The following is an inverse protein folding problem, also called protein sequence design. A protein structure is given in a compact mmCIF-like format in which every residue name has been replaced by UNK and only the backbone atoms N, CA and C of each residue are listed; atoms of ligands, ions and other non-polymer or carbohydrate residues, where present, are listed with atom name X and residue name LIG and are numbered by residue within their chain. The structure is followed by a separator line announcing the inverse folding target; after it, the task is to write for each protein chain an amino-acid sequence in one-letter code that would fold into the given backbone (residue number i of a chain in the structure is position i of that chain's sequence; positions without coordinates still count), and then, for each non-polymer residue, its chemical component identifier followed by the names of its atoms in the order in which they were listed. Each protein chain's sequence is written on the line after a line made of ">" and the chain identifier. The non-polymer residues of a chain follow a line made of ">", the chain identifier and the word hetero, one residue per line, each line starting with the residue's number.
data_IF_201482468428
#
_entry.id   IF_201482468428
#
_cell.length_a   1.000
_cell.length_b   1.000
_cell.length_c   1.000
_cell.angle_alpha   90.00
_cell.angle_beta   90.00
_cell.angle_gamma   90.00
#
_symmetry.space_group_name_H-M   'P 1'
#
loop_
_entity.id
_entity.type
_entity.pdbx_description
1 polymer ?
#
# COMPACT_ATOMS: atom_id res chain seq x y z
N UNK A 1 -16.46 9.05 20.04
CA UNK A 1 -17.85 9.60 19.59
C UNK A 1 -18.87 8.73 19.74
N UNK A 2 -19.60 8.13 20.42
CA UNK A 2 -20.36 6.63 19.93
C UNK A 2 -21.72 7.47 19.78
N UNK A 3 -22.19 7.54 18.88
CA UNK A 3 -23.81 7.13 18.84
C UNK A 3 -24.14 5.91 17.71
N UNK A 4 -24.45 5.43 18.13
CA UNK A 4 -24.71 3.87 17.70
C UNK A 4 -26.94 4.30 16.95
N UNK A 5 -26.56 4.17 15.47
CA UNK A 5 -26.90 3.86 14.76
C UNK A 5 -28.56 2.58 14.64
N UNK A 6 -29.74 2.38 14.80
CA UNK A 6 -30.39 1.45 14.37
C UNK A 6 -31.61 1.44 14.52
N UNK A 7 -32.44 2.35 13.55
CA UNK A 7 -32.82 1.40 12.32
C UNK A 7 -34.39 0.92 12.77
N UNK A 8 -35.31 1.72 12.42
CA UNK A 8 -36.54 1.31 12.20
C UNK A 8 -36.97 -0.30 11.52
N UNK A 9 -38.17 -0.44 11.96
CA UNK A 9 -38.75 -1.47 10.96
C UNK A 9 -40.49 -1.29 11.35
N UNK A 10 -41.42 -1.38 10.60
CA UNK A 10 -42.50 -0.90 11.13
C UNK A 10 -43.65 -1.71 10.83
N UNK A 11 -45.08 -1.64 11.43
CA UNK A 11 -46.07 -2.35 11.02
C UNK A 11 -46.74 -2.99 12.40
N UNK A 12 -47.38 -2.33 13.22
CA UNK A 12 -49.05 -2.61 13.80
C UNK A 12 -50.21 -1.52 14.14
N UNK A 13 -50.47 -0.96 12.74
CA UNK A 13 -51.83 -0.64 12.82
C UNK A 13 -53.04 -1.42 13.29
N UNK A 14 -53.39 -1.70 14.60
CA UNK A 14 -54.94 -2.17 15.09
C UNK A 14 -55.60 -0.78 15.31
N UNK A 15 -56.30 -0.72 13.99
CA UNK A 15 -57.62 0.56 13.80
C UNK A 15 -58.56 0.05 14.86
N UNK A 16 -59.28 0.82 16.07
CA UNK A 16 -59.88 0.59 16.54
C UNK A 16 -61.50 1.64 15.91
N UNK A 17 -61.57 1.37 15.01
CA UNK A 17 -62.67 2.18 14.14
C UNK A 17 -64.17 1.75 14.61
N UNK A 18 -64.79 2.21 15.60
CA UNK A 18 -66.23 2.18 15.62
C UNK A 18 -66.81 2.76 14.74
N UNK A 19 -67.31 2.25 13.46
CA UNK A 19 -67.84 3.15 12.52
C UNK A 19 -69.12 4.07 13.47
N UNK A 20 -69.34 4.99 12.85
CA UNK A 20 -70.75 5.78 12.68
C UNK A 20 -70.91 5.71 11.62
N UNK A 21 -72.51 4.66 11.64
CA UNK A 21 -72.98 4.37 10.04
C UNK A 21 -73.91 5.83 10.24
N UNK A 22 -73.57 6.62 9.31
CA UNK A 22 -74.67 7.51 8.54
C UNK A 22 -75.40 6.50 7.36
N UNK A 23 -76.73 6.29 7.81
CA UNK A 23 -77.67 5.42 6.98
C UNK A 23 -78.42 6.90 7.12
N UNK A 24 -78.40 7.21 4.99
CA UNK A 24 -79.71 8.13 4.48
C UNK A 24 -80.45 7.54 5.07
N UNK A 25 -81.74 8.36 5.06
CA UNK A 25 -83.24 8.22 5.09
C UNK A 25 -83.69 7.72 3.29
N UNK A 26 -84.70 6.38 3.56
CA UNK A 26 -85.75 6.83 2.79
C UNK A 26 -86.61 7.64 3.18
N UNK A 27 -87.25 8.58 2.26
CA UNK A 27 -88.28 8.93 2.45
C UNK A 27 -89.92 7.94 1.82
N UNK A 28 -90.31 7.93 2.89
CA UNK A 28 -91.47 7.41 2.55
C UNK A 28 -92.90 7.77 3.27
N UNK A 29 -93.42 8.93 2.19
CA UNK A 29 -94.85 9.11 2.86
C UNK A 29 -95.55 8.37 3.40
N UNK A 30 -96.02 8.94 4.75
CA UNK A 30 -98.01 8.64 4.96
C UNK A 30 -97.88 10.10 6.01
N UNK A 31 -99.12 11.22 5.84
CA UNK A 31 -99.13 11.62 6.95
C UNK A 31 -100.23 11.16 7.67
N UNK A 32 -99.47 10.88 8.73
CA UNK A 32 -100.08 10.67 10.02
C UNK A 32 -99.75 10.83 10.86
N UNK A 33 -99.84 12.40 11.40
CA UNK A 33 -99.51 12.65 13.09
C UNK A 33 -98.86 11.81 14.23
N UNK A 34 -97.56 11.51 14.34
CA UNK A 34 -97.53 11.32 15.31
C UNK A 34 -97.35 11.73 16.24
N UNK A 35 -98.91 12.05 16.70
CA UNK A 35 -98.35 12.13 18.63
C UNK A 35 -97.50 11.34 19.27
N UNK A 36 -96.58 11.50 19.60
CA UNK A 36 -95.42 10.88 20.06
C UNK A 36 -96.05 9.89 21.33
N UNK A 37 -95.36 8.66 21.72
CA UNK A 37 -95.83 8.19 23.31
C UNK A 37 -95.98 9.32 23.97
N UNK A 38 -96.94 9.34 24.92
CA UNK A 38 -96.86 10.56 25.93
C UNK A 38 -96.48 9.78 27.12
N UNK A 39 -95.53 10.54 27.89
CA UNK A 39 -94.76 10.46 28.51
C UNK A 39 -94.96 9.66 29.79
N UNK A 40 -94.69 8.88 30.91
CA UNK A 40 -95.35 8.77 32.12
C UNK A 40 -95.42 9.68 33.31
N UNK A 41 -94.94 10.72 32.96
CA UNK A 41 -95.38 12.40 33.28
C UNK A 41 -97.05 12.71 32.68
N UNK A 42 -96.99 12.87 31.88
CA UNK A 42 -97.88 13.65 30.52
C UNK A 42 -99.16 12.30 30.89
N UNK A 43 -99.11 11.58 31.48
CA UNK A 43 -99.99 10.19 31.70
C UNK A 43 -100.50 10.63 33.17
N UNK A 44 -99.62 11.60 33.82
CA UNK A 44 -100.29 11.24 35.33
C UNK A 44 -100.97 12.84 35.26
N UNK A 45 -100.41 13.53 34.75
CA UNK A 45 -101.62 15.00 34.38
C UNK A 45 -102.69 14.41 33.82
N UNK A 46 -102.68 13.83 33.05
CA UNK A 46 -104.00 13.36 31.96
C UNK A 46 -104.76 13.31 33.10
N UNK A 47 -104.61 12.25 34.10
CA UNK A 47 -105.23 11.31 34.93
C UNK A 47 -105.15 12.62 35.85
N UNK A 48 -105.06 13.32 36.65
CA UNK A 48 -105.40 14.38 37.16
C UNK A 48 -106.53 15.34 36.30
N UNK A 49 -105.78 15.65 35.23
CA UNK A 49 -107.04 16.79 34.63
C UNK A 49 -108.58 16.05 34.08
N UNK A 50 -108.64 14.58 33.80
CA UNK A 50 -109.48 13.72 34.30
C UNK A 50 -110.53 13.15 35.19
N UNK A 51 -109.73 13.22 36.54
CA UNK A 51 -110.11 13.60 37.66
C UNK A 51 -110.78 15.07 38.29
N UNK A 52 -110.15 15.85 37.74
CA UNK A 52 -111.14 17.38 38.03
C UNK A 52 -111.68 17.67 36.71
N UNK A 53 -111.51 17.00 35.64
CA UNK A 53 -113.16 17.02 34.84
C UNK A 53 -114.25 16.51 35.18
N UNK A 54 -114.39 14.95 35.96
CA UNK A 54 -115.59 14.64 36.45
C UNK A 54 -116.03 14.92 37.86
N UNK A 55 -115.34 16.45 38.34
CA UNK A 55 -115.68 17.41 39.36
C UNK A 55 -116.33 18.24 38.49
N UNK A 56 -115.85 18.45 37.24
CA UNK A 56 -116.81 19.68 36.53
C UNK A 56 -118.02 19.05 36.05
N UNK A 57 -118.81 17.80 35.74
CA UNK A 57 -119.26 17.67 34.84
C UNK A 57 -120.29 17.09 35.83
N UNK A 58 -120.30 17.15 37.43
CA UNK A 58 -121.74 17.04 38.43
C UNK A 58 -122.68 17.87 38.50
N UNK A 59 -123.83 17.34 38.68
CA UNK A 59 -125.18 18.32 38.45
C UNK A 59 -125.11 19.94 39.42
N UNK A 60 -125.59 20.70 38.94
CA UNK A 60 -125.23 22.09 39.12
C UNK A 60 -126.00 23.02 40.15
N UNK A 61 -127.11 21.90 40.92
CA UNK A 61 -127.91 22.01 41.90
C UNK A 61 -127.78 22.51 43.39
N UNK A 62 -125.85 22.50 43.45
CA UNK A 62 -125.32 23.16 44.76
C UNK A 62 -124.28 24.22 44.35
N UNK A 63 -124.64 25.34 45.18
CA UNK A 63 -123.94 26.51 45.31
C UNK A 63 -122.23 26.14 45.62
N UNK A 64 -122.01 25.28 46.33
CA UNK A 64 -121.03 24.69 46.89
C UNK A 64 -119.70 24.22 45.64
N UNK A 65 -120.42 23.58 44.82
CA UNK A 65 -119.94 22.97 43.55
C UNK A 65 -119.51 23.76 42.51
N UNK A 66 -120.45 25.16 42.27
CA UNK A 66 -120.07 25.99 41.34
C UNK A 66 -118.85 26.56 41.96
N UNK A 67 -118.47 27.23 43.57
CA UNK A 67 -117.73 27.67 43.77
C UNK A 67 -116.53 26.58 43.43
N UNK A 68 -116.30 25.55 43.71
CA UNK A 68 -114.81 24.85 43.61
C UNK A 68 -114.99 24.77 42.00
N UNK A 69 -115.59 24.88 41.34
CA UNK A 69 -115.31 24.34 39.77
C UNK A 69 -114.82 25.77 38.95
N UNK A 70 -115.62 26.87 39.69
CA UNK A 70 -114.49 28.32 39.31
C UNK A 70 -113.16 28.41 40.43
N UNK A 71 -112.86 27.48 41.44
CA UNK A 71 -111.70 28.11 41.83
C UNK A 71 -110.65 27.10 41.22
N UNK A 72 -111.51 25.54 40.98
CA UNK A 72 -110.33 25.10 40.12
C UNK A 72 -110.02 25.63 38.55
N UNK A 73 -110.82 25.59 37.87
CA UNK A 73 -110.93 26.78 36.48
C UNK A 73 -109.83 27.76 36.93
N UNK A 74 -109.72 28.42 37.73
CA UNK A 74 -108.76 29.64 38.34
C UNK A 74 -107.42 29.22 38.12
N UNK A 75 -107.32 27.69 39.32
CA UNK A 75 -106.05 27.30 39.29
C UNK A 75 -105.30 26.55 38.17
N UNK A 76 -106.27 25.87 37.24
CA UNK A 76 -105.94 25.59 35.73
C UNK A 76 -105.37 26.44 34.91
N UNK A 77 -106.49 27.34 35.09
CA UNK A 77 -105.73 28.76 34.08
C UNK A 77 -104.43 28.90 34.45
N UNK A 78 -104.13 29.53 35.72
CA UNK A 78 -102.62 29.39 36.65
C UNK A 78 -101.48 28.27 36.43
N UNK A 79 -101.94 27.20 36.28
CA UNK A 79 -101.27 26.43 35.66
C UNK A 79 -100.76 26.08 34.56
N UNK A 80 -101.75 26.31 33.68
CA UNK A 80 -101.01 26.64 32.01
C UNK A 80 -100.20 27.78 32.02
N UNK A 81 -100.68 29.13 32.02
CA UNK A 81 -100.12 30.31 32.55
C UNK A 81 -98.65 29.76 32.63
N UNK A 82 -98.40 29.13 34.05
CA UNK A 82 -96.93 28.79 34.30
C UNK A 82 -96.11 27.84 33.60
N UNK A 83 -96.64 26.85 32.59
CA UNK A 83 -96.31 25.97 31.96
C UNK A 83 -96.05 26.74 30.36
N UNK A 84 -96.49 27.63 30.06
CA UNK A 84 -95.85 28.35 28.91
C UNK A 84 -94.80 29.35 29.23
N UNK A 85 -95.07 29.50 30.22
CA UNK A 85 -93.59 30.72 30.91
C UNK A 85 -92.29 29.94 31.38
N UNK A 86 -93.36 28.58 31.64
CA UNK A 86 -91.42 27.46 31.87
C UNK A 86 -91.40 27.10 30.34
N UNK A 87 -92.34 26.86 29.41
CA UNK A 87 -91.70 26.06 28.01
C UNK A 87 -91.18 27.47 26.98
N UNK A 88 -91.89 28.61 27.30
CA UNK A 88 -90.96 29.61 26.63
C UNK A 88 -89.83 30.06 27.38
N UNK A 89 -89.18 29.78 28.26
CA UNK A 89 -87.86 29.60 29.25
C UNK A 89 -87.17 28.90 28.44
N UNK A 90 -87.31 27.29 28.70
CA UNK A 90 -87.00 26.25 27.47
C UNK A 90 -86.59 26.47 26.14
N UNK A 91 -87.45 26.83 25.62
CA UNK A 91 -87.12 27.29 23.95
C UNK A 91 -85.92 28.25 23.99
N UNK A 92 -86.38 29.60 24.88
CA UNK A 92 -85.18 30.57 24.47
C UNK A 92 -83.81 29.80 25.39
N UNK A 93 -83.95 29.11 26.34
CA UNK A 93 -82.31 28.27 26.23
C UNK A 93 -81.56 27.32 25.60
N UNK A 94 -83.20 26.53 25.04
CA UNK A 94 -82.56 25.87 23.66
C UNK A 94 -82.07 26.48 22.35
N UNK A 95 -82.48 27.67 22.59
CA UNK A 95 -82.03 28.61 21.16
C UNK A 95 -80.43 29.00 21.48
N UNK A 96 -80.82 29.67 22.67
CA UNK A 96 -79.05 30.09 23.14
C UNK A 96 -78.29 29.04 23.27
N UNK A 97 -78.66 27.48 23.39
CA UNK A 97 -77.64 26.62 22.96
C UNK A 97 -76.88 26.29 21.64
N UNK A 98 -78.34 26.76 21.08
CA UNK A 98 -77.85 26.43 19.18
C UNK A 98 -76.78 27.22 19.15
N UNK A 99 -77.19 28.19 19.31
CA UNK A 99 -76.29 29.64 19.04
C UNK A 99 -74.90 29.41 19.44
N UNK A 100 -74.80 29.27 20.64
CA UNK A 100 -73.32 28.76 21.34
C UNK A 100 -72.54 27.32 20.63
N UNK A 101 -73.49 26.47 20.30
CA UNK A 101 -73.33 25.18 19.95
C UNK A 101 -72.48 25.64 17.77
N UNK A 102 -73.52 26.77 17.41
CA UNK A 102 -72.71 26.91 16.32
C UNK A 102 -71.99 27.82 16.13
N UNK A 103 -71.61 28.33 17.10
CA UNK A 103 -70.07 29.05 17.55
C UNK A 103 -69.04 28.56 17.73
N UNK A 104 -69.01 27.64 18.15
CA UNK A 104 -68.21 26.23 18.62
C UNK A 104 -67.90 25.90 17.43
N UNK A 105 -68.68 25.48 16.75
CA UNK A 105 -68.65 24.69 15.52
C UNK A 105 -67.78 25.93 14.86
N UNK A 106 -67.61 27.09 14.14
CA UNK A 106 -67.20 28.06 13.68
C UNK A 106 -65.72 27.87 14.14
N UNK A 107 -65.63 28.07 15.24
CA UNK A 107 -64.15 28.13 15.87
C UNK A 107 -63.54 27.12 15.55
N UNK A 108 -63.84 26.41 15.68
CA UNK A 108 -63.19 24.31 15.33
C UNK A 108 -63.24 24.41 13.82
N UNK A 109 -63.81 25.00 12.93
CA UNK A 109 -63.44 25.09 11.51
C UNK A 109 -61.96 25.89 11.61
N UNK A 110 -62.50 27.81 11.62
CA UNK A 110 -61.17 28.54 11.75
C UNK A 110 -59.82 27.73 12.62
N UNK A 111 -60.05 27.10 13.45
CA UNK A 111 -58.98 26.33 14.30
C UNK A 111 -58.03 25.27 12.97
N UNK A 112 -58.80 24.57 12.34
CA UNK A 112 -58.63 23.60 11.45
C UNK A 112 -57.53 24.08 9.99
N UNK A 113 -58.54 25.34 9.20
CA UNK A 113 -58.11 25.74 8.92
C UNK A 113 -56.50 26.91 9.05
N UNK A 114 -56.36 27.04 10.39
CA UNK A 114 -55.15 27.66 10.79
C UNK A 114 -54.26 26.91 10.51
N UNK A 115 -54.57 25.56 10.97
CA UNK A 115 -53.37 24.55 11.26
C UNK A 115 -52.91 23.80 9.99
N UNK A 116 -53.58 24.01 8.71
CA UNK A 116 -53.85 23.65 7.49
C UNK A 116 -52.73 24.63 7.13
N UNK A 117 -53.38 25.88 7.22
CA UNK A 117 -51.90 27.08 6.36
C UNK A 117 -50.68 26.82 7.61
N UNK A 118 -50.89 26.52 8.63
CA UNK A 118 -49.35 26.70 9.24
C UNK A 118 -48.51 25.16 8.66
N UNK A 119 -49.19 24.32 8.17
CA UNK A 119 -48.58 23.38 7.84
C UNK A 119 -48.03 23.61 6.50
N UNK A 120 -48.89 24.53 5.66
CA UNK A 120 -48.38 24.66 4.18
C UNK A 120 -46.97 25.65 4.15
N UNK A 121 -47.41 26.57 5.41
CA UNK A 121 -45.80 27.81 5.20
C UNK A 121 -44.68 26.57 5.91
N UNK A 122 -45.17 25.20 7.21
CA UNK A 122 -44.25 24.89 7.63
C UNK A 122 -43.24 24.00 6.12
N UNK A 123 -44.25 23.42 5.62
CA UNK A 123 -43.72 22.40 4.26
C UNK A 123 -43.19 23.12 3.21
N UNK A 124 -43.28 24.86 2.87
CA UNK A 124 -42.51 25.41 2.50
C UNK A 124 -41.33 26.38 2.65
N UNK A 125 -41.12 26.44 4.02
CA UNK A 125 -40.02 26.18 4.55
C UNK A 125 -38.77 25.59 4.54
N UNK A 126 -39.57 24.23 4.78
CA UNK A 126 -38.80 22.94 4.68
C UNK A 126 -38.22 22.95 3.06
N UNK A 127 -38.74 23.37 2.18
CA UNK A 127 -38.78 22.96 0.98
C UNK A 127 -37.29 23.88 0.55
N UNK A 128 -37.53 24.88 0.89
CA UNK A 128 -36.64 26.59 0.62
C UNK A 128 -35.01 26.02 0.99
N UNK A 129 -35.42 25.57 2.36
CA UNK A 129 -34.16 25.02 3.12
C UNK A 129 -33.20 23.91 2.36
N UNK A 130 -34.32 22.91 2.01
CA UNK A 130 -33.71 21.83 1.47
C UNK A 130 -32.92 22.16 -0.06
N UNK A 131 -33.57 22.86 -0.64
CA UNK A 131 -32.86 23.96 -1.88
C UNK A 131 -31.56 24.73 -1.54
N UNK A 132 -31.90 25.18 -0.46
CA UNK A 132 -30.15 25.66 -0.17
C UNK A 132 -29.64 24.79 -0.01
N UNK A 133 -29.71 24.05 0.69
CA UNK A 133 -28.72 22.68 1.19
C UNK A 133 -28.21 22.05 0.12
N UNK A 134 -29.19 22.01 -0.76
CA UNK A 134 -28.59 21.21 -2.09
C UNK A 134 -28.02 22.15 -3.48
N UNK A 135 -27.76 23.50 -3.20
CA UNK A 135 -26.93 24.06 -4.15
C UNK A 135 -25.71 24.13 -3.14
N UNK A 136 -25.47 24.46 -1.99
CA UNK A 136 -24.33 24.48 -1.53
C UNK A 136 -23.47 23.25 -1.69
N UNK A 137 -24.17 21.54 -1.43
CA UNK A 137 -23.88 20.20 -2.13
C UNK A 137 -23.46 20.42 -3.49
N UNK A 138 -23.92 21.23 -4.23
CA UNK A 138 -23.72 21.25 -5.67
C UNK A 138 -22.44 21.91 -5.88
N UNK A 139 -22.49 23.16 -5.13
CA UNK A 139 -21.02 24.63 -4.90
C UNK A 139 -19.81 23.06 -5.04
N UNK A 140 -19.98 22.51 -3.85
CA UNK A 140 -18.86 21.88 -3.30
C UNK A 140 -18.78 20.59 -3.95
N UNK A 141 -19.40 19.41 -4.91
CA UNK A 141 -19.45 19.08 -5.87
C UNK A 141 -18.61 19.93 -7.35
N UNK A 142 -19.07 20.79 -7.75
CA UNK A 142 -18.04 21.37 -8.44
C UNK A 142 -17.12 21.50 -8.44
N UNK A 143 -16.35 22.38 -7.37
CA UNK A 143 -15.45 22.91 -6.45
C UNK A 143 -14.39 21.02 -6.71
N UNK A 144 -14.91 20.13 -5.96
CA UNK A 144 -13.89 19.12 -6.47
C UNK A 144 -13.80 18.16 -7.43
N UNK A 145 -14.55 18.55 -8.50
CA UNK A 145 -14.66 18.20 -10.00
C UNK A 145 -13.51 19.17 -10.62
N UNK A 146 -13.51 20.92 -10.22
CA UNK A 146 -12.52 21.29 -10.36
C UNK A 146 -10.77 21.21 -9.89
N UNK A 147 -10.91 20.52 -8.32
CA UNK A 147 -10.07 20.14 -7.83
C UNK A 147 -9.24 18.52 -8.77
N UNK A 148 -10.66 17.56 -8.77
CA UNK A 148 -10.01 16.50 -9.22
C UNK A 148 -9.44 16.81 -11.23
N UNK A 149 -9.81 17.17 -11.72
CA UNK A 149 -9.40 18.15 -13.33
C UNK A 149 -7.94 18.43 -13.44
N UNK A 150 -7.73 19.59 -12.23
CA UNK A 150 -6.11 19.84 -11.54
C UNK A 150 -5.15 18.51 -11.72
N UNK A 151 -5.77 17.64 -10.69
CA UNK A 151 -5.06 16.78 -10.32
C UNK A 151 -4.65 15.95 -11.54
N UNK A 152 -5.89 15.28 -12.60
CA UNK A 152 -5.61 14.73 -13.58
C UNK A 152 -5.15 15.65 -14.94
N UNK A 153 -4.74 16.76 -14.56
CA UNK A 153 -3.78 17.46 -16.17
C UNK A 153 -2.56 17.36 -15.39
N UNK A 154 -1.99 17.36 -13.88
CA UNK A 154 -0.87 17.44 -13.23
C UNK A 154 -0.22 16.17 -13.69
N UNK A 155 -1.24 14.99 -13.02
CA UNK A 155 -0.36 13.89 -13.45
C UNK A 155 -0.13 13.30 -15.13
N UNK A 156 -1.24 13.87 -15.91
CA UNK A 156 -0.78 14.14 -17.40
C UNK A 156 0.55 14.37 -17.97
N UNK A 157 0.80 15.34 -17.34
CA UNK A 157 2.15 16.18 -17.21
C UNK A 157 3.14 15.60 -16.99
N UNK A 158 2.94 14.98 -15.92
CA UNK A 158 3.76 14.08 -14.81
C UNK A 158 4.61 12.76 -15.75
N UNK A 159 3.65 12.18 -16.28
CA UNK A 159 3.20 11.20 -17.53
C UNK A 159 4.23 11.73 -18.56
N UNK A 160 3.92 12.47 -19.04
CA UNK A 160 4.35 13.12 -20.70
C UNK A 160 6.07 13.22 -20.17
N UNK A 161 6.25 13.86 -18.86
CA UNK A 161 7.79 14.02 -18.52
C UNK A 161 8.48 12.84 -18.37
N UNK A 162 7.90 11.98 -17.71
CA UNK A 162 8.50 10.57 -17.34
C UNK A 162 9.08 9.77 -18.59
N UNK A 163 7.75 10.04 -19.79
CA UNK A 163 8.27 9.45 -21.18
C UNK A 163 9.29 10.24 -21.76
N UNK A 164 9.64 11.09 -21.48
CA UNK A 164 10.32 11.89 -21.80
C UNK A 164 11.69 11.28 -20.88
N UNK A 165 12.04 11.77 -20.46
CA UNK A 165 13.19 11.41 -19.02
C UNK A 165 13.68 9.55 -20.13
N UNK A 166 12.79 8.48 -19.80
CA UNK A 166 12.82 7.61 -20.41
C UNK A 166 13.84 7.38 -21.50
N UNK A 167 12.84 8.16 -22.52
CA UNK A 167 13.31 8.01 -24.05
C UNK A 167 14.42 8.17 -24.15
N UNK A 168 15.26 9.40 -23.33
CA UNK A 168 16.23 10.24 -23.45
C UNK A 168 17.47 9.03 -22.77
N UNK A 169 17.01 8.64 -21.57
CA UNK A 169 17.98 7.67 -21.06
C UNK A 169 18.11 6.58 -21.95
N UNK A 170 16.95 6.08 -22.96
CA UNK A 170 17.46 4.90 -23.36
C UNK A 170 18.37 5.13 -24.65
N UNK A 171 18.14 6.25 -25.42
CA UNK A 171 19.17 7.00 -26.30
C UNK A 171 20.89 7.19 -26.15
N UNK A 172 20.62 7.36 -24.62
CA UNK A 172 22.15 7.68 -23.84
C UNK A 172 22.61 6.33 -23.41
N UNK A 173 21.94 5.17 -23.33
CA UNK A 173 22.19 3.54 -23.12
C UNK A 173 22.68 3.20 -24.36
N UNK A 174 21.78 3.37 -25.55
CA UNK A 174 22.67 3.06 -26.98
C UNK A 174 23.21 3.53 -27.19
N UNK A 175 23.91 4.87 -26.58
CA UNK A 175 25.14 5.54 -27.43
C UNK A 175 26.48 5.00 -26.88
N UNK A 176 26.40 4.54 -25.64
CA UNK A 176 27.39 4.21 -24.28
C UNK A 176 27.63 3.08 -24.82
N UNK A 177 26.36 1.91 -25.08
CA UNK A 177 26.41 0.70 -25.93
C UNK A 177 27.19 0.77 -27.38
N UNK A 178 27.19 1.37 -28.21
CA UNK A 178 27.81 1.49 -29.51
C UNK A 178 29.63 1.75 -28.91
N UNK A 179 29.42 2.82 -28.13
CA UNK A 179 30.52 3.51 -27.42
C UNK A 179 31.86 2.25 -26.94
N UNK A 180 31.07 1.43 -26.70
CA UNK A 180 31.77 0.22 -25.69
C UNK A 180 32.01 -0.73 -27.26
N UNK A 181 31.69 -0.73 -27.82
CA UNK A 181 31.51 -1.79 -29.00
C UNK A 181 32.74 -1.42 -29.60
N UNK A 182 32.58 0.27 -30.03
CA UNK A 182 33.92 0.71 -30.99
C UNK A 182 34.67 0.63 -29.74
N UNK A 183 35.09 0.86 -28.88
CA UNK A 183 36.11 1.05 -28.03
C UNK A 183 36.73 -0.38 -28.06
N UNK A 184 35.90 -1.86 -27.80
CA UNK A 184 36.36 -3.36 -27.90
C UNK A 184 36.90 -3.57 -28.79
N UNK A 185 36.14 -2.87 -30.11
CA UNK A 185 36.74 -3.14 -31.16
C UNK A 185 38.22 -2.54 -32.03
N UNK A 186 38.32 -1.44 -31.52
CA UNK A 186 39.91 -0.40 -30.97
C UNK A 186 41.04 -1.44 -30.22
N UNK A 187 40.57 -1.99 -29.24
CA UNK A 187 41.21 -2.34 -28.45
C UNK A 187 41.68 -3.96 -28.69
N UNK A 188 40.52 -4.83 -30.05
CA UNK A 188 41.22 -6.01 -30.32
C UNK A 188 41.93 -5.83 -31.32
N UNK A 189 41.78 -4.93 -32.63
CA UNK A 189 42.75 -4.54 -33.35
C UNK A 189 43.89 -4.04 -33.10
N UNK A 190 44.32 -3.58 -31.98
CA UNK A 190 45.35 -3.13 -31.67
C UNK A 190 46.70 -4.43 -32.03
N UNK A 191 47.27 -4.30 -32.84
CA UNK A 191 48.55 -5.22 -32.99
C UNK A 191 49.73 -5.14 -31.72
N UNK A 192 49.64 -4.44 -30.88
CA UNK A 192 50.50 -4.73 -29.54
C UNK A 192 50.03 -5.48 -28.59
N UNK A 193 48.79 -6.03 -28.69
CA UNK A 193 48.48 -7.22 -27.50
C UNK A 193 48.02 -8.40 -27.96
N UNK A 194 48.53 -8.60 -29.26
CA UNK A 194 48.87 -10.01 -30.01
C UNK A 194 50.28 -10.31 -30.00
N UNK A 195 51.62 -9.22 -30.17
CA UNK A 195 52.72 -9.19 -30.15
C UNK A 195 53.14 -9.69 -28.60
N UNK A 196 52.74 -8.38 -27.63
CA UNK A 196 53.35 -8.47 -26.32
C UNK A 196 52.68 -9.98 -25.81
N UNK A 197 51.82 -10.64 -26.19
CA UNK A 197 51.43 -11.96 -25.67
C UNK A 197 52.21 -12.92 -26.01
N UNK A 198 52.35 -13.05 -27.70
CA UNK A 198 53.75 -13.73 -28.46
C UNK A 198 55.37 -13.99 -27.74
N UNK A 199 55.13 -12.29 -27.50
CA UNK A 199 56.47 -12.37 -27.16
C UNK A 199 57.07 -12.89 -25.47
N UNK A 200 55.95 -12.44 -24.70
CA UNK A 200 55.71 -13.41 -22.93
C UNK A 200 55.63 -14.74 -23.63
N UNK A 201 55.43 -15.49 -24.08
CA UNK A 201 55.18 -16.85 -24.96
C UNK A 201 56.41 -17.34 -24.81
N UNK A 202 57.06 -16.66 -26.04
CA UNK A 202 58.50 -16.96 -26.60
C UNK A 202 59.73 -16.39 -24.80
N UNK A 203 59.66 -15.65 -24.45
CA UNK A 203 60.41 -15.66 -23.36
C UNK A 203 60.12 -16.56 -22.00
N UNK A 204 59.03 -16.81 -21.85
CA UNK A 204 58.85 -18.53 -20.95
C UNK A 204 59.12 -19.38 -21.60
N UNK A 205 59.53 -20.11 -23.00
CA UNK A 205 59.92 -21.23 -23.13
C UNK A 205 61.62 -20.71 -23.05
N UNK A 206 61.97 -19.64 -23.74
CA UNK A 206 63.44 -19.75 -22.90
C UNK A 206 64.16 -19.85 -22.08
N UNK A 207 62.99 -18.90 -20.67
CA UNK A 207 63.60 -19.57 -19.38
C UNK A 207 63.59 -20.68 -18.99
N UNK A 208 62.59 -21.06 -19.36
CA UNK A 208 62.34 -22.81 -19.19
C UNK A 208 63.74 -23.65 -19.76
N UNK A 209 64.19 -23.20 -21.68
CA UNK A 209 65.44 -23.93 -21.06
C UNK A 209 66.54 -23.66 -20.72
N UNK A 210 67.02 -22.06 -20.38
CA UNK A 210 68.16 -21.61 -19.37
C UNK A 210 67.80 -22.18 -17.86
N UNK A 211 66.46 -22.82 -17.95
CA UNK A 211 66.66 -23.48 -16.22
C UNK A 211 67.42 -25.08 -16.49
N UNK A 212 66.52 -25.52 -17.56
CA UNK A 212 66.98 -27.04 -18.40
C UNK A 212 68.80 -27.24 -18.42
N UNK A 213 69.10 -25.51 -19.06
CA UNK A 213 70.56 -26.07 -18.75
C UNK A 213 71.49 -25.65 -17.90
N UNK A 214 70.76 -24.66 -16.95
CA UNK A 214 71.51 -24.31 -15.60
C UNK A 214 71.78 -25.87 -14.56
N UNK A 215 70.55 -26.77 -14.93
CA UNK A 215 69.90 -27.87 -14.16
C UNK A 215 71.19 -28.83 -14.56
N UNK A 216 71.48 -29.23 -15.93
CA UNK A 216 72.83 -29.80 -16.70
C UNK A 216 74.12 -29.71 -16.09
N UNK A 217 74.12 -28.59 -16.25
CA UNK A 217 75.60 -27.97 -15.76
C UNK A 217 75.91 -28.15 -14.41
N UNK A 218 74.62 -27.95 -13.40
CA UNK A 218 75.17 -27.85 -11.69
C UNK A 218 75.61 -29.69 -11.82
N UNK A 219 74.56 -30.14 -12.35
CA UNK A 219 74.72 -31.99 -11.87
C UNK A 219 76.02 -32.09 -12.60
N UNK A 220 76.77 -32.00 -13.04
CA UNK A 220 78.38 -32.28 -13.66
C UNK A 220 79.17 -32.00 -12.92
N UNK A 221 79.09 -30.56 -12.62
CA UNK A 221 79.84 -29.85 -11.46
C UNK A 221 80.07 -30.45 -9.96
N UNK A 222 78.79 -30.58 -9.84
CA UNK A 222 78.61 -31.58 -8.39
C UNK A 222 79.17 -33.21 -8.50
N UNK A 223 79.36 -33.96 -9.93
CA UNK A 223 79.91 -34.83 -9.97
C UNK A 223 81.21 -34.79 -9.54
N UNK A 224 81.62 -33.79 -9.90
CA UNK A 224 83.52 -33.73 -9.81
C UNK A 224 83.56 -33.23 -8.19
N UNK A 225 82.89 -32.52 -7.76
CA UNK A 225 83.07 -31.35 -6.62
C UNK A 225 82.90 -32.81 -5.43
N UNK A 226 81.96 -34.05 -5.72
CA UNK A 226 81.81 -35.11 -4.48
C UNK A 226 82.90 -35.58 -4.65
N UNK A 227 83.09 -36.17 -5.97
CA UNK A 227 84.40 -37.04 -5.87
C UNK A 227 86.03 -36.79 -5.75
N UNK A 228 86.05 -35.26 -5.56
CA UNK A 228 87.33 -34.83 -4.80
C UNK A 228 86.66 -34.93 -3.49
N UNK A 229 85.76 -34.41 -2.85
CA UNK A 229 85.63 -34.85 -1.72
C UNK A 229 85.59 -36.51 -1.17
N UNK A 230 85.36 -36.93 -1.57
CA UNK A 230 85.10 -38.05 -1.31
C UNK A 230 86.49 -39.33 -1.11
N UNK A 231 87.61 -38.47 -2.65
CA UNK A 231 88.82 -39.39 -2.48
C UNK A 231 90.05 -38.59 -2.09
N UNK A 232 90.12 -37.01 -1.72
CA UNK A 232 90.78 -36.50 -1.01
C UNK A 232 91.28 -36.37 0.42
N UNK A 233 90.31 -37.00 1.52
CA UNK A 233 90.11 -37.42 3.04
C UNK A 233 91.36 -38.83 2.87
N UNK A 234 90.79 -39.57 1.95
CA UNK A 234 91.47 -41.11 1.50
C UNK A 234 93.20 -41.12 1.22
N UNK A 235 93.48 -39.67 -0.09
CA UNK A 235 94.95 -39.20 -0.51
C UNK A 235 95.55 -38.87 0.82
N UNK A 236 94.75 -37.81 1.57
CA UNK A 236 94.90 -37.26 2.98
C UNK A 236 95.56 -38.55 4.06
N UNK A 237 94.47 -39.16 4.19
CA UNK A 237 95.15 -39.99 5.30
C UNK A 237 96.67 -41.43 4.52
N UNK A 238 96.34 -41.59 3.61
CA UNK A 238 97.60 -42.21 3.52
C UNK A 238 98.73 -42.03 3.24
N UNK A 239 99.23 -40.20 2.80
CA UNK A 239 100.11 -39.38 3.30
C UNK A 239 100.23 -39.08 5.02
N UNK A 240 99.43 -39.26 5.49
CA UNK A 240 99.55 -39.22 7.29
C UNK A 240 99.96 -40.20 7.82
N UNK A 241 99.88 -41.40 6.76
CA UNK A 241 100.14 -42.55 7.73
C UNK A 241 102.08 -42.86 7.49
N UNK A 242 102.44 -41.99 7.12
CA UNK A 242 104.40 -41.89 6.64
C UNK A 242 104.33 -40.92 8.57
N UNK A 243 105.07 -41.88 9.44
CA UNK A 243 105.50 -41.69 10.50
C UNK A 243 105.00 -41.69 11.76
N UNK A 244 104.45 -42.83 11.81
CA UNK A 244 104.12 -42.89 13.31
C UNK A 244 105.09 -44.42 14.03
N UNK A 245 106.38 -44.12 14.15
CA UNK A 245 106.98 -45.36 14.90
C UNK A 245 106.59 -45.02 16.26
N UNK A 246 105.51 -46.50 16.48
CA UNK A 246 104.95 -45.99 17.75
C UNK A 246 103.85 -47.20 17.96
N UNK A 247 104.29 -48.69 17.69
CA UNK A 247 103.36 -49.91 17.97
C UNK A 247 101.84 -49.67 18.21
N UNK A 248 101.15 -49.99 17.13
CA UNK A 248 99.30 -50.37 17.31
C UNK A 248 99.73 -51.68 16.48
N UNK A 249 99.78 -53.13 16.94
CA UNK A 249 99.41 -54.39 16.14
C UNK A 249 97.91 -54.14 15.44
N UNK A 250 97.42 -53.70 14.29
CA UNK A 250 96.43 -54.45 13.46
C UNK A 250 96.40 -53.77 12.28
N UNK A 251 97.02 -54.43 11.37
CA UNK A 251 97.09 -54.70 10.08
C UNK A 251 98.65 -54.39 9.04
N UNK A 252 98.37 -55.24 8.08
CA UNK A 252 99.24 -54.74 7.28
C UNK A 252 100.18 -54.15 6.93
N UNK A 253 101.13 -53.24 7.46
CA UNK A 253 101.56 -51.87 6.56
C UNK A 253 101.77 -52.06 5.07
N UNK A 254 101.20 -51.52 4.45
CA UNK A 254 101.42 -51.22 2.67
C UNK A 254 102.93 -51.01 2.82
N UNK A 255 103.66 -51.83 1.71
CA UNK A 255 105.00 -51.62 1.95
C UNK A 255 105.01 -50.28 1.11
N UNK A 256 106.48 -49.36 1.91
CA UNK A 256 106.48 -47.95 1.46
C UNK A 256 106.46 -47.53 -0.06
N UNK A 257 106.97 -48.39 -0.62
CA UNK A 257 107.24 -47.98 -2.20
C UNK A 257 105.53 -48.52 -2.33
N UNK A 258 105.07 -49.45 -2.23
CA UNK A 258 103.73 -49.52 -2.50
C UNK A 258 102.56 -48.46 -2.45
N UNK A 259 102.91 -47.83 -1.05
CA UNK A 259 101.99 -46.72 -0.84
C UNK A 259 101.93 -45.42 -1.03
N UNK A 260 103.70 -45.11 -1.46
CA UNK A 260 103.88 -43.88 -2.22
C UNK A 260 103.49 -44.01 -3.33
N UNK A 261 103.32 -45.09 -4.03
CA UNK A 261 102.72 -45.79 -5.80
C UNK A 261 101.11 -45.06 -5.55
N UNK A 262 100.52 -45.27 -4.60
CA UNK A 262 98.99 -45.41 -4.11
C UNK A 262 98.83 -43.52 -4.53
N UNK A 263 99.78 -43.34 -3.74
CA UNK A 263 99.59 -41.67 -3.26
C UNK A 263 99.98 -41.01 -4.21
N UNK A 264 100.97 -41.19 -4.88
CA UNK A 264 101.02 -40.39 -6.06
C UNK A 264 99.69 -40.33 -7.29
N UNK A 265 99.12 -41.89 -7.60
CA UNK A 265 98.12 -42.00 -8.37
C UNK A 265 96.87 -41.01 -7.62
N UNK A 266 96.90 -41.54 -6.65
CA UNK A 266 95.76 -40.68 -6.08
C UNK A 266 95.86 -39.06 -6.25
N UNK A 267 97.23 -38.75 -5.95
CA UNK A 267 96.99 -36.99 -5.89
C UNK A 267 97.46 -36.68 -7.50
N UNK A 268 97.67 -37.59 -8.44
CA UNK A 268 97.62 -37.30 -10.20
C UNK A 268 96.03 -37.64 -10.30
N UNK A 269 95.61 -38.76 -9.85
CA UNK A 269 93.64 -38.68 -9.76
C UNK A 269 93.14 -37.19 -9.61
N UNK A 270 93.05 -36.80 -8.16
CA UNK A 270 92.59 -35.62 -8.09
C UNK A 270 93.41 -34.68 -8.60
N UNK A 271 94.24 -34.39 -9.15
CA UNK A 271 94.54 -33.42 -9.94
C UNK A 271 94.03 -33.31 -10.95
N UNK A 272 93.89 -34.32 -11.70
CA UNK A 272 92.93 -34.57 -13.03
C UNK A 272 91.92 -34.11 -13.10
N UNK A 273 90.54 -34.53 -11.67
CA UNK A 273 89.52 -34.25 -11.33
C UNK A 273 89.94 -32.61 -10.66
N UNK A 274 90.31 -32.06 -10.20
CA UNK A 274 90.35 -30.73 -9.91
C UNK A 274 90.43 -30.16 -11.55
N UNK A 275 91.71 -30.02 -11.94
CA UNK A 275 91.12 -29.47 -13.41
C UNK A 275 89.84 -29.99 -14.35
N UNK A 276 89.65 -31.31 -14.49
CA UNK A 276 88.17 -31.57 -14.79
C UNK A 276 87.14 -30.78 -14.40
N UNK A 277 87.12 -30.43 -13.18
CA UNK A 277 86.37 -29.64 -12.48
C UNK A 277 86.21 -27.73 -13.00
N UNK A 278 87.87 -27.42 -12.92
CA UNK A 278 88.00 -26.33 -13.57
C UNK A 278 87.32 -25.77 -14.58
N UNK A 279 87.36 -27.12 -15.69
CA UNK A 279 86.84 -27.37 -17.07
C UNK A 279 85.55 -27.21 -17.21
N UNK A 280 84.92 -28.07 -16.45
CA UNK A 280 83.79 -28.20 -16.32
C UNK A 280 82.78 -26.62 -15.68
N UNK A 281 82.90 -26.10 -14.70
CA UNK A 281 83.25 -24.66 -14.31
C UNK A 281 83.29 -23.63 -15.76
N UNK A 282 84.00 -23.80 -16.07
CA UNK A 282 84.30 -22.65 -17.42
C UNK A 282 84.09 -23.17 -18.59
N UNK A 283 83.75 -24.43 -18.99
CA UNK A 283 82.71 -24.53 -20.26
C UNK A 283 81.03 -25.25 -20.24
N UNK A 284 80.80 -24.91 -18.68
CA UNK A 284 79.12 -25.15 -18.58
C UNK A 284 78.58 -23.70 -18.95
N UNK A 285 79.18 -22.84 -18.15
CA UNK A 285 78.88 -21.56 -18.42
C UNK A 285 78.91 -20.74 -19.34
N UNK A 286 79.77 -21.38 -20.50
CA UNK A 286 79.82 -20.98 -21.84
C UNK A 286 78.05 -20.64 -22.57
N UNK A 287 77.78 -22.05 -22.65
CA UNK A 287 76.31 -21.62 -23.44
C UNK A 287 75.20 -20.78 -22.90
N UNK A 288 75.21 -20.99 -21.64
CA UNK A 288 74.50 -19.76 -20.34
C UNK A 288 74.73 -18.65 -20.66
N UNK A 289 76.04 -18.15 -20.86
CA UNK A 289 76.60 -16.64 -20.93
C UNK A 289 76.26 -16.33 -22.40
N UNK A 290 76.43 -17.11 -23.31
CA UNK A 290 76.13 -16.69 -25.18
C UNK A 290 74.72 -16.55 -25.04
N UNK A 291 73.95 -17.16 -24.56
CA UNK A 291 72.17 -17.29 -24.34
C UNK A 291 71.83 -16.20 -23.81
N UNK A 292 72.72 -15.34 -22.30
CA UNK A 292 71.98 -14.68 -21.95
C UNK A 292 72.50 -12.94 -22.69
N UNK A 293 73.69 -13.38 -23.32
CA UNK A 293 74.17 -12.39 -24.13
C UNK A 293 73.12 -11.77 -25.23
N UNK A 294 72.62 -12.85 -25.94
CA UNK A 294 71.65 -13.03 -27.21
C UNK A 294 70.03 -12.54 -26.45
N UNK A 295 69.90 -12.85 -24.79
CA UNK A 295 68.63 -12.55 -24.10
C UNK A 295 68.44 -10.71 -24.29
N UNK A 296 70.03 -10.26 -23.94
CA UNK A 296 70.23 -9.06 -23.72
C UNK A 296 70.01 -8.46 -24.35
N UNK A 297 70.48 -8.67 -26.04
CA UNK A 297 70.57 -7.69 -27.42
C UNK A 297 68.88 -7.81 -27.56
N UNK A 298 68.41 -9.03 -27.84
CA UNK A 298 66.77 -9.31 -28.05
C UNK A 298 66.05 -8.33 -27.12
N UNK A 299 65.99 -8.12 -25.98
CA UNK A 299 65.61 -7.09 -25.03
C UNK A 299 65.53 -5.47 -25.62
N UNK A 300 66.86 -5.43 -25.81
CA UNK A 300 67.23 -3.89 -26.16
C UNK A 300 66.17 -4.10 -27.61
N UNK A 301 66.52 -4.77 -28.59
CA UNK A 301 66.09 -4.43 -29.73
C UNK A 301 64.47 -4.10 -29.40
N UNK A 302 63.79 -5.04 -28.56
CA UNK A 302 62.34 -5.17 -28.05
C UNK A 302 62.29 -3.16 -27.27
N UNK A 303 62.58 -3.60 -26.73
CA UNK A 303 62.76 -1.81 -25.93
C UNK A 303 62.54 -0.54 -26.66
N UNK A 304 63.87 -0.91 -27.35
CA UNK A 304 63.97 0.72 -28.84
C UNK A 304 62.91 0.40 -29.84
N UNK A 305 62.07 -1.11 -30.04
CA UNK A 305 60.74 -0.71 -30.74
C UNK A 305 59.28 0.00 -29.99
N UNK A 306 59.51 -0.45 -28.81
CA UNK A 306 58.52 0.35 -27.89
C UNK A 306 58.60 1.68 -27.53
N UNK A 307 59.75 2.15 -28.16
CA UNK A 307 59.93 3.90 -27.90
C UNK A 307 59.76 4.55 -28.60
N UNK A 308 59.62 3.60 -30.18
CA UNK A 308 59.69 4.48 -31.43
C UNK A 308 57.86 4.62 -31.86
N UNK A 309 56.83 3.75 -30.80
CA UNK A 309 55.32 4.05 -31.34
C UNK A 309 54.56 5.01 -30.22
N UNK A 310 55.17 6.10 -30.06
CA UNK A 310 54.19 7.44 -29.71
C UNK A 310 53.84 8.20 -30.67
N UNK A 311 52.31 8.41 -31.42
CA UNK A 311 52.28 9.72 -32.02
C UNK A 311 51.97 10.54 -31.19
N UNK A 312 52.36 11.75 -30.76
CA UNK A 312 51.88 12.82 -30.11
C UNK A 312 50.98 13.32 -30.96
N UNK A 313 49.51 12.54 -30.15
CA UNK A 313 48.74 13.71 -30.59
C UNK A 313 47.56 13.78 -29.58
N UNK A 314 48.25 15.14 -28.94
CA UNK A 314 47.78 15.45 -27.98
C UNK A 314 47.09 16.53 -28.55
N UNK A 315 45.83 17.01 -29.23
CA UNK A 315 44.94 17.75 -29.46
C UNK A 315 43.58 18.10 -28.35
N UNK A 316 43.65 18.60 -27.30
CA UNK A 316 42.42 18.89 -26.78
C UNK A 316 41.21 19.35 -27.25
N UNK A 317 40.71 19.44 -28.23
CA UNK A 317 39.78 20.63 -28.23
C UNK A 317 38.74 20.82 -27.29
N UNK A 318 38.89 21.44 -26.90
CA UNK A 318 38.25 21.86 -25.65
C UNK A 318 36.77 22.27 -26.45
N UNK A 319 35.79 21.79 -26.35
CA UNK A 319 34.36 22.31 -27.14
C UNK A 319 34.08 23.35 -26.08
N UNK A 320 33.91 24.58 -26.62
CA UNK A 320 33.33 25.89 -25.78
C UNK A 320 31.46 25.83 -25.87
N UNK A 321 31.16 26.08 -24.45
CA UNK A 321 29.50 25.63 -24.39
C UNK A 321 28.65 27.05 -25.01
N UNK A 322 27.62 27.14 -25.36
CA UNK A 322 26.68 28.09 -25.42
C UNK A 322 25.94 27.70 -24.49
#
# INVERSE_FOLDING_TARGET
>A
MSFKKNQEDPLSHKKNEKGIKLQENPITSSSQERLGRISGTERKIQAILDEHAQIIFLPKECEKVHRIRKALGEQLCIWCEECEERANTYKRKSKQLQEEFDFQKELLDQIKDTQALIQEKERAQEATNLKTLIAEVNKEISELERKLSILYDHRSHLLKRLQTCDSLEQTEIHNLEDRLLRLQEQYDTRPHVSKLTKAIHAFREKESSLKFMVIQAYSGIQFYQRFIEDVHPHEMKLQSMSMSTGISKARPQLPEAERLEIVTLLSSILHSFKSALEVAISNNWKPIIVLLEQDIVLYEEKMNNFSSVTPSDTSFESASHK
#
